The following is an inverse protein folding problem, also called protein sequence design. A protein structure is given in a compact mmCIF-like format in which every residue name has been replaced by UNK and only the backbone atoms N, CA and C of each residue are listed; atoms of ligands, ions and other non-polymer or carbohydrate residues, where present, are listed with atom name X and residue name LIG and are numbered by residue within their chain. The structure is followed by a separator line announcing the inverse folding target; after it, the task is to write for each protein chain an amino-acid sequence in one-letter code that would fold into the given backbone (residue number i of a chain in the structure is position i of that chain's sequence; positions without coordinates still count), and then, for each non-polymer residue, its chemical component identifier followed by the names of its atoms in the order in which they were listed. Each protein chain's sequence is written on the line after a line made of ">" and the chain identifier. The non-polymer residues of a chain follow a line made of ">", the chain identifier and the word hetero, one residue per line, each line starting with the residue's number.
data_IF_604424689016
#
_entry.id   IF_604424689016
#
_cell.length_a   1.000
_cell.length_b   1.000
_cell.length_c   1.000
_cell.angle_alpha   90.00
_cell.angle_beta   90.00
_cell.angle_gamma   90.00
#
_symmetry.space_group_name_H-M   'P 1'
#
loop_
_entity.id
_entity.type
_entity.pdbx_description
1 polymer ?
#
# COMPACT_ATOMS: atom_id res chain seq x y z
N UNK A 1 7.44 -17.83 18.46
CA UNK A 1 7.75 -17.68 17.43
C UNK A 1 7.12 -17.93 16.02
N UNK A 2 6.30 -17.75 15.46
CA UNK A 2 5.99 -18.34 14.13
C UNK A 2 7.82 -19.05 13.84
N UNK A 3 7.87 -20.49 13.19
CA UNK A 3 8.90 -20.07 12.20
C UNK A 3 9.24 -20.36 11.04
N UNK A 4 9.03 -18.50 10.81
CA UNK A 4 8.91 -17.92 9.02
C UNK A 4 9.55 -19.08 8.35
N UNK A 5 10.48 -19.98 7.95
CA UNK A 5 10.97 -20.76 7.46
C UNK A 5 10.19 -21.83 6.92
N UNK A 6 9.33 -21.98 7.49
CA UNK A 6 7.95 -23.62 6.88
C UNK A 6 7.53 -23.25 5.74
N UNK A 7 7.45 -22.17 4.86
CA UNK A 7 7.00 -21.75 3.95
C UNK A 7 7.70 -21.76 2.38
N UNK A 8 7.31 -23.50 2.20
CA UNK A 8 8.79 -23.62 0.95
C UNK A 8 8.07 -23.07 -0.67
N UNK A 9 6.71 -23.00 -0.80
CA UNK A 9 5.82 -22.61 -1.88
C UNK A 9 5.91 -20.86 -2.20
N UNK A 10 6.01 -20.59 -3.39
CA UNK A 10 6.22 -19.41 -3.95
C UNK A 10 4.59 -18.43 -3.93
N UNK A 11 4.39 -17.28 -3.17
CA UNK A 11 3.60 -16.59 -3.60
C UNK A 11 2.37 -16.98 -4.83
N UNK A 12 2.98 -16.84 -5.40
CA UNK A 12 2.04 -16.66 -6.91
C UNK A 12 1.42 -18.24 -6.86
N UNK A 13 2.61 -19.68 -6.30
CA UNK A 13 1.72 -20.61 -6.31
C UNK A 13 0.55 -20.66 -5.11
N UNK A 14 0.33 -19.90 -4.35
CA UNK A 14 -0.18 -19.77 -2.90
C UNK A 14 -1.27 -19.13 -2.71
N UNK A 15 -1.46 -18.11 -3.27
CA UNK A 15 -2.65 -17.42 -3.45
C UNK A 15 -3.40 -17.05 -4.94
N UNK A 16 -4.44 -17.19 -4.97
CA UNK A 16 -5.55 -17.13 -5.93
C UNK A 16 -5.31 -15.82 -6.79
N UNK A 17 -5.58 -15.45 -7.99
CA UNK A 17 -5.61 -14.63 -9.05
C UNK A 17 -6.46 -13.14 -8.62
N UNK A 18 -7.21 -13.06 -7.11
CA UNK A 18 -7.33 -12.31 -6.13
C UNK A 18 -7.33 -12.10 -4.89
N UNK A 19 -5.97 -12.99 -4.47
CA UNK A 19 -5.66 -13.08 -3.12
C UNK A 19 -4.74 -11.83 -2.85
N UNK A 20 -4.70 -10.73 -4.15
CA UNK A 20 -3.92 -9.29 -3.91
C UNK A 20 -4.82 -8.40 -2.94
N UNK A 21 -6.47 -9.17 -3.01
CA UNK A 21 -7.32 -8.58 -1.82
C UNK A 21 -7.65 -9.23 -0.31
N UNK A 22 -7.52 -8.70 0.43
CA UNK A 22 -8.06 -8.79 1.87
C UNK A 22 -8.98 -7.54 2.51
N UNK A 23 -9.65 -8.17 3.61
CA UNK A 23 -10.60 -7.33 4.17
C UNK A 23 -10.41 -7.60 5.76
N UNK A 24 -10.71 -6.15 6.18
CA UNK A 24 -10.65 -6.30 7.99
C UNK A 24 -11.55 -5.39 8.56
N UNK A 25 -12.38 -5.48 9.50
CA UNK A 25 -13.40 -4.52 10.27
C UNK A 25 -15.07 -5.83 10.02
N UNK A 26 -15.50 -5.08 10.41
CA UNK A 26 -17.01 -5.92 10.21
C UNK A 26 -17.95 -5.46 8.54
N UNK A 27 -18.04 -6.65 8.34
CA UNK A 27 -18.52 -6.38 6.62
C UNK A 27 -20.53 -5.22 6.48
N UNK A 28 -20.53 -5.24 8.09
CA UNK A 28 -21.60 -4.15 7.75
C UNK A 28 -21.23 -2.68 8.15
N UNK A 29 -19.75 -2.76 8.58
CA UNK A 29 -19.01 -1.11 9.19
C UNK A 29 -20.07 0.10 7.72
N UNK A 30 -20.31 0.76 8.43
CA UNK A 30 -21.16 2.17 8.02
C UNK A 30 -19.68 2.95 7.27
N UNK A 31 -18.97 2.98 7.44
CA UNK A 31 -17.97 3.06 6.56
C UNK A 31 -16.63 2.45 5.89
N UNK A 32 -15.98 2.95 4.74
CA UNK A 32 -15.18 2.02 3.84
C UNK A 32 -14.17 2.72 3.07
N UNK A 33 -12.97 2.02 4.05
CA UNK A 33 -11.60 2.54 3.91
C UNK A 33 -10.59 1.14 2.58
N UNK A 34 -10.80 2.14 1.36
CA UNK A 34 -9.60 1.44 0.19
C UNK A 34 -7.85 1.95 0.81
N UNK A 35 -7.27 0.96 0.71
CA UNK A 35 -6.19 0.70 1.29
C UNK A 35 -5.45 0.35 -0.11
N UNK A 36 -4.31 1.03 -1.07
CA UNK A 36 -3.51 1.06 -2.27
C UNK A 36 -2.25 0.93 -2.03
N UNK A 37 -1.67 -0.10 -2.17
CA UNK A 37 -0.28 -0.52 -2.20
C UNK A 37 0.40 -1.21 -2.89
N UNK A 38 1.90 -1.80 -2.40
CA UNK A 38 2.35 -2.61 -2.68
C UNK A 38 3.05 -3.88 -1.82
N UNK A 39 4.39 -4.17 -2.27
CA UNK A 39 5.09 -4.89 -1.18
C UNK A 39 4.98 -4.62 0.11
N UNK A 40 5.60 -3.28 0.20
CA UNK A 40 5.15 -2.65 2.02
C UNK A 40 3.82 -2.80 2.68
N UNK A 41 2.92 -2.78 1.73
CA UNK A 41 0.97 -2.61 2.25
C UNK A 41 1.11 -4.26 2.38
N UNK A 42 1.38 -5.65 1.43
CA UNK A 42 1.70 -6.50 1.49
C UNK A 42 2.30 -7.42 0.17
N UNK A 43 2.95 -8.44 0.77
CA UNK A 43 3.65 -9.02 0.11
C UNK A 43 3.53 -10.95 0.65
N UNK A 44 2.69 -11.66 -0.46
CA UNK A 44 3.17 -13.19 0.27
C UNK A 44 3.83 -13.70 -0.18
N UNK A 45 4.49 -14.70 0.84
CA UNK A 45 5.25 -15.51 0.98
C UNK A 45 6.34 -15.99 -0.48
N UNK A 46 7.35 -15.50 -0.41
CA UNK A 46 8.54 -16.12 -1.26
C UNK A 46 10.12 -16.45 -0.91
N UNK A 47 10.05 -17.91 -0.72
CA UNK A 47 11.13 -18.83 -0.28
C UNK A 47 12.05 -18.28 -1.43
N UNK A 48 12.45 -17.49 -2.63
CA UNK A 48 13.37 -17.20 -3.31
C UNK A 48 14.14 -15.91 -2.39
N UNK A 49 13.65 -15.17 -1.80
CA UNK A 49 13.91 -13.94 -1.52
C UNK A 49 13.87 -14.68 0.00
N UNK A 50 13.90 -15.75 0.63
CA UNK A 50 13.55 -15.59 1.91
C UNK A 50 12.67 -15.10 2.77
N UNK A 51 11.14 -14.31 2.31
CA UNK A 51 10.09 -13.72 2.50
C UNK A 51 9.11 -14.87 2.85
N UNK A 52 8.68 -15.04 4.17
CA UNK A 52 8.07 -16.14 4.48
C UNK A 52 6.40 -15.48 5.07
N UNK A 53 6.19 -13.97 5.28
CA UNK A 53 5.14 -13.58 5.44
C UNK A 53 4.18 -13.57 4.54
N UNK A 54 2.79 -13.19 4.99
CA UNK A 54 1.57 -12.58 4.15
C UNK A 54 0.97 -11.29 4.59
N UNK A 55 1.86 -10.15 4.44
CA UNK A 55 1.69 -8.83 5.39
C UNK A 55 2.56 -7.91 4.83
N UNK A 56 2.44 -6.83 5.01
CA UNK A 56 3.43 -5.50 4.81
C UNK A 56 5.48 -6.12 4.74
N UNK A 57 5.76 -5.95 3.71
CA UNK A 57 7.18 -7.23 3.53
C UNK A 57 8.05 -6.14 4.59
N UNK A 58 8.57 -7.27 5.74
CA UNK A 58 9.76 -6.84 6.13
C UNK A 58 9.57 -6.35 7.69
N UNK A 59 8.04 -6.07 8.10
CA UNK A 59 7.42 -6.72 9.18
C UNK A 59 7.92 -7.58 9.79
N UNK A 60 7.75 -7.73 11.32
CA UNK A 60 8.31 -8.79 11.94
C UNK A 60 6.81 -10.18 11.88
N UNK A 61 5.79 -9.20 12.41
CA UNK A 61 4.73 -10.05 11.59
C UNK A 61 3.68 -9.16 11.35
N UNK A 62 2.23 -9.95 11.57
CA UNK A 62 1.08 -9.19 10.60
C UNK A 62 0.50 -8.14 11.82
N UNK A 63 0.96 -7.87 12.78
CA UNK A 63 0.42 -6.59 13.85
C UNK A 63 1.70 -5.92 13.95
N UNK A 64 2.55 -5.89 13.49
CA UNK A 64 3.54 -4.76 13.30
C UNK A 64 3.56 -4.13 11.77
N UNK A 65 3.12 -4.50 10.82
CA UNK A 65 3.02 -3.97 9.52
C UNK A 65 1.86 -2.51 9.62
N UNK A 66 1.93 -1.60 8.49
CA UNK A 66 1.00 -0.58 9.03
C UNK A 66 -0.58 -0.56 8.75
N UNK A 67 -0.72 -1.26 7.66
CA UNK A 67 -1.88 -1.88 7.68
C UNK A 67 -2.83 -2.57 8.55
N UNK A 68 -2.56 -3.36 9.72
CA UNK A 68 -3.23 -3.75 10.50
C UNK A 68 -2.55 -2.81 12.18
N UNK A 69 -1.70 -2.31 11.90
CA UNK A 69 -1.80 -0.97 13.03
C UNK A 69 -2.80 -0.05 12.73
N UNK A 70 -3.39 0.50 11.54
CA UNK A 70 -3.87 1.96 11.23
C UNK A 70 -5.49 1.04 11.35
N UNK A 71 -5.79 -0.45 11.21
CA UNK A 71 -7.22 -1.09 11.75
C UNK A 71 -7.20 -1.14 13.35
N UNK A 72 -6.24 -1.21 14.07
CA UNK A 72 -6.21 -1.04 15.32
C UNK A 72 -6.62 0.36 15.82
N UNK A 73 -5.62 1.29 15.30
CA UNK A 73 -5.99 2.18 15.58
C UNK A 73 -7.53 2.93 15.30
N UNK A 74 -8.24 2.89 14.28
CA UNK A 74 -9.25 2.87 14.10
C UNK A 74 -10.30 2.17 15.13
N UNK A 75 -10.39 1.27 15.24
CA UNK A 75 -11.05 0.59 16.31
C UNK A 75 -11.18 0.74 18.18
N UNK A 76 -9.29 1.19 17.99
CA UNK A 76 -9.05 1.98 19.34
C UNK A 76 -9.91 3.53 19.91
N UNK A 77 -10.23 4.00 18.95
CA UNK A 77 -10.75 5.35 18.43
C UNK A 77 -12.05 4.81 18.47
N UNK A 78 -12.97 4.02 18.44
CA UNK A 78 -14.29 3.27 18.44
C UNK A 78 -14.90 3.27 16.93
N UNK A 79 -14.07 3.59 15.73
CA UNK A 79 -14.43 3.68 14.73
C UNK A 79 -14.73 2.53 13.82
N UNK A 80 -15.96 2.13 13.35
CA UNK A 80 -16.06 1.15 12.59
C UNK A 80 -16.03 1.25 11.46
N UNK A 81 -15.00 0.14 10.80
CA UNK A 81 -14.88 0.87 9.62
C UNK A 81 -14.38 -0.29 8.54
N UNK A 82 -15.26 -0.71 7.57
CA UNK A 82 -14.85 -1.90 6.60
C UNK A 82 -13.47 -1.22 5.82
N UNK A 83 -12.14 -2.22 6.13
CA UNK A 83 -10.58 -1.58 5.29
C UNK A 83 -10.66 -2.90 3.56
N UNK A 84 -10.77 -2.43 2.51
CA UNK A 84 -10.58 -3.05 1.69
C UNK A 84 -8.56 -3.24 1.39
N UNK A 85 -8.02 -3.60 1.70
CA UNK A 85 -6.56 -3.77 1.36
C UNK A 85 -6.31 -4.35 -0.27
N UNK A 86 -5.98 -3.72 -0.88
CA UNK A 86 -5.39 -3.99 -2.58
C UNK A 86 -3.78 -3.97 -2.60
N UNK A 87 -3.65 -4.90 -2.89
CA UNK A 87 -1.78 -4.40 -3.34
C UNK A 87 -1.73 -4.71 -4.99
N UNK A 88 -1.41 -3.88 -5.47
CA UNK A 88 -1.38 -3.03 -6.85
C UNK A 88 0.33 -2.72 -7.85
N UNK A 89 0.94 -3.44 -7.01
CA UNK A 89 2.59 -3.47 -7.38
C UNK A 89 2.46 -4.00 -8.86
N UNK A 90 1.66 -5.03 -9.97
CA UNK A 90 1.67 -5.42 -10.96
C UNK A 90 0.80 -4.20 -11.77
N UNK A 91 0.13 -3.44 -11.08
CA UNK A 91 -0.39 -1.80 -12.41
C UNK A 91 1.11 -1.20 -12.52
N UNK A 92 1.58 -0.58 -10.93
CA UNK A 92 2.77 -0.04 -11.27
C UNK A 92 3.79 0.03 -12.23
N UNK A 93 4.07 -1.44 -12.34
CA UNK A 93 5.02 -2.08 -13.45
C UNK A 93 4.80 -2.32 -14.62
N UNK A 94 2.99 -2.30 -14.84
CA UNK A 94 2.63 -2.31 -16.16
C UNK A 94 1.93 -1.46 -16.98
N UNK A 95 1.59 -0.02 -16.19
CA UNK A 95 0.69 1.01 -16.43
C UNK A 95 0.69 1.43 -17.76
N UNK A 96 2.03 1.46 -18.50
CA UNK A 96 2.05 1.71 -19.44
C UNK A 96 1.69 0.79 -20.71
N UNK A 97 1.48 -0.25 -20.37
CA UNK A 97 0.64 -1.08 -21.86
C UNK A 97 -0.83 -1.24 -21.61
N UNK A 98 -1.22 -1.75 -20.47
CA UNK A 98 -2.85 -1.49 -20.69
C UNK A 98 -3.46 -1.40 -18.92
N UNK A 99 -4.04 -0.47 -18.85
CA UNK A 99 -4.84 -0.26 -17.39
C UNK A 99 -5.08 -1.54 -16.51
N UNK A 100 -5.51 -2.70 -17.06
CA UNK A 100 -5.98 -3.54 -16.24
C UNK A 100 -6.98 -3.19 -15.70
N UNK A 101 -7.90 -2.59 -15.45
CA UNK A 101 -8.88 -2.00 -15.06
C UNK A 101 -9.82 -2.83 -14.22
N UNK A 102 -10.02 -4.31 -15.26
CA UNK A 102 -10.98 -4.89 -14.91
C UNK A 102 -10.37 -6.17 -13.38
N UNK A 103 -8.85 -6.19 -13.13
CA UNK A 103 -8.64 -6.67 -12.26
C UNK A 103 -8.58 -6.13 -10.87
N UNK A 104 -9.39 -4.70 -11.17
CA UNK A 104 -9.85 -3.91 -9.92
C UNK A 104 -11.42 -3.79 -9.64
N UNK A 105 -12.09 -4.39 -10.30
CA UNK A 105 -13.72 -4.52 -10.30
C UNK A 105 -14.34 -4.31 -8.91
N UNK A 106 -13.09 -5.79 -7.80
CA UNK A 106 -13.67 -5.50 -6.85
C UNK A 106 -13.78 -4.29 -5.94
N UNK A 107 -12.69 -3.55 -6.31
CA UNK A 107 -12.21 -2.30 -5.73
C UNK A 107 -12.89 -1.17 -6.45
N UNK A 108 -13.54 -1.06 -7.44
CA UNK A 108 -14.22 -0.06 -7.66
C UNK A 108 -15.76 -0.42 -7.55
N UNK A 109 -16.29 -1.39 -6.92
CA UNK A 109 -17.47 -2.36 -6.49
C UNK A 109 -17.79 -1.77 -5.15
N UNK A 110 -16.28 -1.91 -4.33
CA UNK A 110 -15.95 -1.70 -3.13
C UNK A 110 -16.68 -0.39 -2.98
N UNK A 111 -16.59 0.59 -3.57
CA UNK A 111 -17.03 2.17 -3.19
C UNK A 111 -16.75 3.01 -2.17
N UNK A 112 -15.19 2.95 -2.02
CA UNK A 112 -14.88 3.37 -0.72
C UNK A 112 -15.24 5.20 -0.30
N UNK A 113 -15.47 5.12 1.19
CA UNK A 113 -15.69 6.55 1.07
C UNK A 113 -14.47 7.03 1.83
N UNK A 114 -13.16 6.48 1.78
CA UNK A 114 -11.98 7.25 1.83
C UNK A 114 -10.95 5.87 1.17
N UNK A 115 -9.74 6.87 0.57
CA UNK A 115 -9.17 5.78 -0.47
C UNK A 115 -7.64 6.70 0.11
N UNK A 116 -6.76 5.33 1.02
CA UNK A 116 -5.23 5.41 0.53
C UNK A 116 -4.57 4.95 -0.42
N UNK A 117 -3.74 6.16 -0.61
CA UNK A 117 -2.66 5.78 -2.07
C UNK A 117 -1.42 5.93 -1.48
N UNK A 118 -0.97 4.35 -1.54
CA UNK A 118 0.43 4.24 -1.20
C UNK A 118 1.39 3.55 -2.34
N UNK A 119 1.53 4.22 -3.53
CA UNK A 119 1.97 3.71 -5.00
C UNK A 119 2.83 4.24 -5.44
N UNK A 120 3.62 4.04 -6.14
CA UNK A 120 5.08 4.76 -6.56
C UNK A 120 6.15 3.89 -7.12
N UNK A 121 6.55 3.50 -6.02
CA UNK A 121 7.68 2.29 -6.06
C UNK A 121 8.41 1.53 -6.93
N UNK A 122 7.33 1.22 -7.48
CA UNK A 122 7.55 0.25 -8.72
C UNK A 122 7.01 0.62 -10.08
N UNK A 123 7.01 1.50 -9.65
CA UNK A 123 6.89 2.96 -11.75
C UNK A 123 8.68 2.24 -11.92
N UNK A 124 8.25 2.20 -13.30
CA UNK A 124 9.87 1.91 -13.70
C UNK A 124 10.53 3.13 -13.64
N UNK A 125 12.19 3.63 -13.33
CA UNK A 125 12.53 4.50 -13.59
C UNK A 125 13.28 5.39 -15.04
N UNK A 126 12.16 4.34 -16.23
CA UNK A 126 12.44 5.21 -17.44
C UNK A 126 11.00 4.94 -18.27
N UNK A 127 10.07 5.18 -17.12
CA UNK A 127 8.59 5.50 -17.25
C UNK A 127 8.66 6.60 -18.12
N UNK A 128 7.33 7.06 -18.69
CA UNK A 128 7.49 8.29 -19.37
C UNK A 128 6.15 8.89 -18.49
N UNK A 129 6.61 10.31 -17.16
CA UNK A 129 5.75 10.14 -16.92
C UNK A 129 4.86 11.06 -16.68
N UNK A 130 4.49 11.77 -17.92
CA UNK A 130 3.12 12.21 -18.96
C UNK A 130 2.35 10.84 -18.77
N UNK A 131 2.86 10.08 -19.04
CA UNK A 131 1.82 8.89 -19.47
C UNK A 131 1.73 8.32 -18.60
N UNK A 132 2.39 8.07 -17.17
CA UNK A 132 2.40 7.67 -15.68
C UNK A 132 1.70 8.40 -15.36
N UNK A 133 0.96 9.47 -14.96
CA UNK A 133 0.21 10.70 -14.56
C UNK A 133 -0.89 10.81 -15.11
N UNK A 134 -1.37 10.57 -16.75
CA UNK A 134 -2.82 9.89 -17.73
C UNK A 134 -2.85 8.91 -17.01
N UNK A 135 -2.61 7.56 -16.43
CA UNK A 135 -2.65 6.72 -16.47
C UNK A 135 -3.17 6.40 -14.93
N UNK A 136 -2.30 7.30 -13.92
CA UNK A 136 -2.41 7.47 -12.56
C UNK A 136 -4.19 7.59 -12.54
N UNK A 137 -4.88 8.91 -12.92
CA UNK A 137 -5.65 9.71 -13.30
C UNK A 137 -6.85 8.41 -13.75
N UNK A 138 -6.45 7.86 -14.47
CA UNK A 138 -7.49 7.07 -15.10
C UNK A 138 -8.02 6.30 -13.93
N UNK A 139 -6.78 5.57 -13.59
CA UNK A 139 -6.92 4.31 -12.22
C UNK A 139 -7.62 4.81 -11.22
N UNK A 140 -7.10 5.96 -10.53
CA UNK A 140 -8.02 6.42 -9.41
C UNK A 140 -9.01 7.27 -9.49
N UNK A 141 -9.74 7.57 -11.13
CA UNK A 141 -11.04 7.89 -11.28
C UNK A 141 -11.68 6.81 -11.59
N UNK A 142 -11.30 5.80 -11.75
CA UNK A 142 -11.84 4.49 -11.96
C UNK A 142 -12.49 3.81 -10.65
N UNK A 143 -11.58 3.62 -9.44
CA UNK A 143 -11.47 3.62 -8.36
C UNK A 143 -12.40 3.99 -7.59
N UNK A 144 -12.81 5.08 -7.45
CA UNK A 144 -13.17 5.93 -7.04
C UNK A 144 -14.64 6.21 -7.37
N UNK A 145 -15.88 6.00 -7.38
CA UNK A 145 -16.93 5.82 -7.96
C UNK A 145 -17.87 7.04 -7.28
N UNK A 146 -17.62 7.18 -6.05
CA UNK A 146 -17.87 7.88 -4.97
C UNK A 146 -17.45 9.68 -5.18
N UNK A 147 -16.47 10.06 -5.38
CA UNK A 147 -15.64 10.98 -5.74
C UNK A 147 -15.10 11.10 -3.81
N UNK A 148 -14.93 10.02 -3.40
CA UNK A 148 -13.88 10.10 -2.12
C UNK A 148 -12.96 11.00 -1.90
N UNK A 149 -12.67 11.62 -0.83
CA UNK A 149 -11.34 11.79 -0.50
C UNK A 149 -9.67 10.63 -0.63
N UNK A 150 -8.92 11.20 -1.63
CA UNK A 150 -8.03 10.30 -1.73
C UNK A 150 -6.82 11.06 -0.67
N UNK A 151 -6.12 10.19 0.02
CA UNK A 151 -4.99 10.19 0.66
C UNK A 151 -4.31 10.31 0.33
N UNK A 152 -3.29 11.07 -0.44
CA UNK A 152 -1.73 10.11 -1.11
C UNK A 152 -0.59 10.62 0.09
N UNK A 153 0.33 9.31 -0.72
CA UNK A 153 1.58 9.46 0.03
C UNK A 153 2.54 9.76 -1.11
N UNK A 154 4.01 9.80 -0.64
CA UNK A 154 5.38 9.88 -1.15
C UNK A 154 5.92 8.35 -1.12
N UNK A 155 6.33 8.04 -2.32
CA UNK A 155 7.51 6.72 -2.19
C UNK A 155 8.07 6.75 -0.42
N UNK A 156 8.36 5.67 -0.06
CA UNK A 156 9.44 5.82 1.08
C UNK A 156 10.76 5.78 0.41
N UNK A 157 11.14 5.20 -0.48
CA UNK A 157 12.29 5.68 -1.09
C UNK A 157 12.11 6.60 -1.97
N UNK A 158 13.37 7.86 -1.78
CA UNK A 158 13.65 9.35 -2.95
C UNK A 158 13.02 8.78 -3.89
N UNK A 159 12.21 9.38 -4.66
CA UNK A 159 11.84 9.78 -6.27
C UNK A 159 11.62 10.96 -6.63
N UNK A 160 11.96 11.61 -6.57
CA UNK A 160 11.16 13.12 -6.88
C UNK A 160 10.16 13.47 -8.24
N UNK A 161 11.02 12.53 -9.23
CA UNK A 161 10.45 12.28 -10.56
C UNK A 161 8.80 11.88 -10.08
N UNK A 162 8.69 10.72 -9.75
CA UNK A 162 7.41 10.31 -9.52
C UNK A 162 6.48 10.67 -8.36
N UNK A 163 7.08 11.34 -7.03
CA UNK A 163 6.42 12.39 -6.36
C UNK A 163 6.30 13.30 -6.71
N UNK A 164 6.52 13.74 -7.85
CA UNK A 164 5.99 14.82 -8.10
C UNK A 164 4.60 14.43 -9.34
N UNK A 165 4.95 13.65 -9.55
CA UNK A 165 3.52 13.45 -10.57
C UNK A 165 1.97 12.66 -9.34
N UNK A 166 2.58 12.63 -8.41
CA UNK A 166 1.69 12.26 -7.02
C UNK A 166 1.24 13.52 -6.38
N UNK A 167 2.18 14.07 -6.23
CA UNK A 167 1.58 15.25 -5.60
C UNK A 167 1.16 16.85 -6.44
N UNK A 168 1.40 16.24 -7.76
CA UNK A 168 1.15 17.67 -8.38
C UNK A 168 -1.09 17.15 -8.72
N UNK A 169 -1.08 16.00 -9.22
CA UNK A 169 -2.22 15.61 -8.68
C UNK A 169 -2.95 15.73 -7.56
N UNK A 170 -2.52 15.23 -6.53
CA UNK A 170 -2.88 15.46 -4.81
C UNK A 170 -3.47 16.74 -5.18
N UNK A 171 -2.27 18.20 -5.70
CA UNK A 171 -2.93 19.43 -5.09
C UNK A 171 -4.23 19.74 -5.92
N UNK A 172 -4.26 19.01 -7.32
CA UNK A 172 -5.24 19.50 -8.42
C UNK A 172 -6.46 18.79 -8.15
N UNK A 173 -6.62 18.00 -7.41
CA UNK A 173 -7.46 17.60 -6.72
C UNK A 173 -8.27 17.74 -5.03
N UNK A 174 -7.47 19.07 -4.63
CA UNK A 174 -7.25 19.51 -3.41
C UNK A 174 -7.16 18.44 -2.37
N UNK A 175 -6.40 17.44 -2.68
CA UNK A 175 -5.83 16.17 -1.84
C UNK A 175 -4.91 16.38 -1.06
N UNK A 176 -4.95 15.62 0.29
CA UNK A 176 -3.66 15.38 0.96
C UNK A 176 -2.59 14.35 0.43
N UNK A 177 -1.32 15.28 1.01
CA UNK A 177 -0.53 14.64 0.52
C UNK A 177 1.10 14.84 1.22
N UNK A 178 1.21 12.94 1.92
CA UNK A 178 2.13 12.79 2.85
C UNK A 178 3.42 12.29 2.71
N UNK A 179 4.63 13.29 3.23
CA UNK A 179 5.46 12.70 2.61
C UNK A 179 6.37 11.99 3.64
N UNK A 180 6.59 10.84 3.28
CA UNK A 180 6.98 9.30 3.76
C UNK A 180 8.55 9.24 3.26
N UNK A 181 9.38 10.16 2.41
CA UNK A 181 10.68 9.93 2.10
C UNK A 181 11.99 10.13 3.61
N UNK A 182 11.17 10.66 4.39
CA UNK A 182 12.28 10.27 5.46
C UNK A 182 12.36 8.59 5.44
N UNK A 183 11.94 7.76 5.89
CA UNK A 183 11.88 6.43 6.18
C UNK A 183 13.07 6.11 5.32
N UNK A 184 12.90 6.53 4.13
CA UNK A 184 14.23 5.53 3.29
C UNK A 184 15.67 6.18 3.50
N UNK A 185 15.50 7.13 3.91
CA UNK A 185 16.75 7.77 4.55
C UNK A 185 17.11 7.43 6.06
N UNK A 186 16.64 6.85 6.89
CA UNK A 186 16.94 6.40 8.26
C UNK A 186 16.57 4.93 8.22
N UNK A 187 18.28 4.26 8.23
CA UNK A 187 18.69 2.50 8.82
C UNK A 187 18.07 2.31 9.51
N UNK A 188 17.50 3.14 10.85
CA UNK A 188 16.56 2.56 12.10
C UNK A 188 14.79 2.24 11.44
N UNK A 189 14.76 2.84 10.44
CA UNK A 189 13.43 2.72 10.04
C UNK A 189 13.11 1.38 8.96
N UNK A 190 14.37 0.89 8.70
CA UNK A 190 14.17 -0.23 7.70
C UNK A 190 15.01 -1.05 8.62
N UNK A 191 14.60 -2.06 7.23
CA UNK A 191 14.76 -3.83 8.15
C UNK A 191 16.06 -4.36 7.92
N UNK A 192 17.28 -3.61 7.69
CA UNK A 192 18.54 -3.19 7.47
C UNK A 192 19.56 -4.57 8.54
N UNK A 193 19.69 -5.30 8.26
CA UNK A 193 20.55 -6.46 8.72
C UNK A 193 19.83 -7.62 9.65
N UNK A 194 18.26 -7.53 9.37
CA UNK A 194 17.11 -8.24 9.49
C UNK A 194 17.05 -10.00 8.45
N UNK A 195 17.30 -9.59 7.46
CA UNK A 195 17.04 -10.42 6.52
C UNK A 195 18.07 -10.45 5.42
N UNK A 196 18.45 -11.69 5.07
CA UNK A 196 19.73 -11.80 3.88
C UNK A 196 19.57 -11.75 2.79
N UNK A 197 18.15 -11.21 1.94
CA UNK A 197 18.37 -10.87 0.65
C UNK A 197 18.13 -9.42 1.37
N UNK A 198 18.83 -8.53 0.21
CA UNK A 198 19.51 -7.23 0.02
C UNK A 198 17.87 -6.45 -0.32
N UNK A 199 17.08 -7.17 -0.56
CA UNK A 199 15.44 -6.02 -1.48
C UNK A 199 14.50 -6.30 -0.30
N UNK A 200 14.68 -7.57 0.82
CA UNK A 200 13.68 -7.45 1.70
C UNK A 200 13.99 -6.83 2.80
N UNK A 201 15.33 -6.79 3.04
CA UNK A 201 15.89 -5.47 4.51
C UNK A 201 15.94 -4.23 3.76
N UNK A 202 15.65 -4.17 2.33
CA UNK A 202 15.54 -2.74 2.45
C UNK A 202 13.93 -2.05 2.48
N UNK A 203 13.33 -2.69 3.15
CA UNK A 203 11.93 -2.30 3.07
C UNK A 203 11.55 -2.03 4.56
N UNK A 204 10.64 -1.41 5.04
CA UNK A 204 10.73 -0.68 6.57
C UNK A 204 10.30 -1.89 7.25
N UNK A 205 11.25 -2.03 8.53
CA UNK A 205 10.71 -2.39 9.76
C UNK A 205 10.13 -2.12 10.43
N UNK A 206 9.39 -2.69 11.74
CA UNK A 206 8.62 -2.65 12.50
C UNK A 206 8.53 -0.68 12.48
N UNK A 207 9.61 -0.20 13.28
CA UNK A 207 9.85 0.88 13.13
C UNK A 207 9.38 1.97 12.02
N UNK A 208 9.50 1.23 10.89
CA UNK A 208 9.36 2.01 9.66
C UNK A 208 7.93 1.90 9.56
N UNK A 209 6.84 1.06 9.61
CA UNK A 209 5.07 0.20 9.54
C UNK A 209 5.03 1.21 10.10
N UNK A 210 5.59 1.51 11.46
CA UNK A 210 4.48 2.55 12.55
C UNK A 210 4.52 3.69 12.41
N UNK A 211 6.08 4.10 11.69
CA UNK A 211 6.04 5.98 11.05
C UNK A 211 5.18 5.85 10.09
N UNK A 212 4.82 4.74 8.91
CA UNK A 212 3.93 5.62 7.87
C UNK A 212 2.13 5.32 8.49
N UNK A 213 2.02 4.44 9.47
CA UNK A 213 0.71 4.35 9.94
C UNK A 213 0.65 5.50 10.93
N UNK A 214 1.42 6.32 11.81
CA UNK A 214 1.35 7.53 12.46
C UNK A 214 1.32 8.52 11.86
N UNK A 215 1.74 8.70 10.51
CA UNK A 215 1.87 9.72 9.38
C UNK A 215 0.87 9.99 8.98
N UNK A 216 -0.15 8.48 8.36
CA UNK A 216 -1.29 8.98 7.66
C UNK A 216 -2.81 8.69 8.34
N UNK A 217 -2.90 8.12 9.58
CA UNK A 217 -3.97 8.57 10.30
C UNK A 217 -4.55 9.46 11.21
N UNK A 218 -3.54 10.59 11.34
CA UNK A 218 -4.29 11.94 11.64
C UNK A 218 -5.80 12.00 10.00
N UNK A 219 -5.14 11.97 9.05
CA UNK A 219 -6.22 12.56 7.84
C UNK A 219 -7.00 11.43 7.86
N UNK A 220 -6.80 10.24 7.78
CA UNK A 220 -7.90 8.96 8.13
C UNK A 220 -8.77 9.31 9.42
N UNK A 221 -8.16 9.03 10.27
CA UNK A 221 -9.30 9.61 11.48
C UNK A 221 -9.98 10.94 11.39
N UNK A 222 -10.00 12.11 10.40
CA UNK A 222 -10.34 13.25 10.07
C UNK A 222 -11.78 13.10 9.55
N UNK A 223 -11.39 12.04 8.44
CA UNK A 223 -12.39 11.74 7.36
C UNK A 223 -13.48 10.72 7.04
N UNK A 224 -12.95 9.54 8.18
CA UNK A 224 -13.95 9.06 8.48
C UNK A 224 -14.60 9.26 9.66
#
# INVERSE_FOLDING_TARGET
>A
MRDINENTVSAENQLPRDASTFYMGAEDAPKRLLILGNSITRHGPNAGIGWNGDWGMAASDIDHDYVHLLQAYLNEDGKNVLTMVRQSAAWERNHTEDTHLEDFLAAHAFAADLILFRLGENVPKTADMELFASRLREFLTYLNPKHAPIIFTSTVWESEIRNTVIRELAREWDMPFIKLTEIGRRDDLMAIGLFEHKGVAMHPGDAGMRYIADAVYPEIKARL
#
